data_IF_430399878769
#
_entry.id   IF_430399878769
#
_cell.length_a   1.000
_cell.length_b   1.000
_cell.length_c   1.000
_cell.angle_alpha   90.00
_cell.angle_beta   90.00
_cell.angle_gamma   90.00
#
_symmetry.space_group_name_H-M   'P 1'
#
loop_
_entity.id
_entity.type
_entity.pdbx_description
1 polymer ?
#
# COMPACT_ATOMS: atom_id res chain seq x y z
N UNK A 1 0.78 -33.02 -14.74
CA UNK A 1 0.30 -33.14 -13.39
C UNK A 1 -0.03 -31.37 -12.70
N UNK A 2 -0.99 -30.66 -13.66
CA UNK A 2 -0.67 -29.46 -12.77
C UNK A 2 -0.90 -29.18 -11.55
N UNK A 3 0.15 -29.09 -10.74
CA UNK A 3 -0.13 -28.81 -9.30
C UNK A 3 -0.64 -27.30 -9.18
N UNK A 4 -2.14 -27.29 -9.12
CA UNK A 4 -2.68 -26.09 -9.02
C UNK A 4 -2.21 -25.28 -7.49
N UNK A 5 -1.34 -24.49 -7.50
CA UNK A 5 -1.42 -23.28 -6.27
C UNK A 5 -2.39 -22.88 -5.86
N UNK A 6 -3.12 -23.02 -5.15
CA UNK A 6 -4.28 -22.35 -4.36
C UNK A 6 -3.98 -21.52 -4.28
N UNK A 7 -4.62 -19.92 -4.81
CA UNK A 7 -4.21 -18.54 -4.78
C UNK A 7 -4.38 -18.44 -3.15
N UNK A 8 -2.94 -18.02 -2.63
CA UNK A 8 -3.50 -17.62 -1.07
C UNK A 8 -4.89 -16.61 -0.85
N UNK A 9 -4.85 -17.08 0.06
CA UNK A 9 -6.39 -16.87 0.73
C UNK A 9 -5.83 -15.24 0.96
N UNK A 10 -6.86 -14.13 0.44
CA UNK A 10 -6.22 -13.03 0.76
C UNK A 10 -7.19 -12.42 2.37
N UNK A 11 -6.73 -12.19 3.06
CA UNK A 11 -6.60 -11.90 4.69
C UNK A 11 -7.19 -10.49 4.68
N UNK A 12 -8.58 -10.23 4.77
CA UNK A 12 -9.02 -8.79 5.24
C UNK A 12 -9.45 -8.90 7.06
N UNK A 13 -8.80 -7.95 7.24
CA UNK A 13 -8.91 -7.89 8.88
C UNK A 13 -9.46 -6.51 9.10
N UNK A 14 -10.95 -6.55 10.04
CA UNK A 14 -11.93 -5.28 10.50
C UNK A 14 -11.07 -4.75 11.82
N UNK A 15 -10.55 -3.54 12.11
CA UNK A 15 -9.35 -3.00 13.34
C UNK A 15 -10.28 -1.85 13.51
N UNK A 16 -11.27 -1.96 14.51
CA UNK A 16 -12.12 -0.62 14.70
C UNK A 16 -13.13 -0.56 13.97
N UNK A 17 -13.43 0.66 12.91
CA UNK A 17 -14.09 0.83 11.43
C UNK A 17 -13.59 0.86 10.35
N UNK A 18 -11.74 0.02 10.27
CA UNK A 18 -11.15 0.35 9.30
C UNK A 18 -10.91 -0.93 9.02
N UNK A 19 -11.02 -1.27 7.28
CA UNK A 19 -10.33 -2.46 6.92
C UNK A 19 -9.13 -2.42 6.53
N UNK A 20 -8.12 -3.46 6.57
CA UNK A 20 -6.91 -3.45 6.24
C UNK A 20 -6.57 -4.99 5.36
N UNK A 21 -5.85 -5.21 4.42
CA UNK A 21 -5.35 -6.04 3.88
C UNK A 21 -4.26 -6.53 4.49
N UNK A 22 -4.38 -8.10 4.78
CA UNK A 22 -3.17 -8.07 5.78
C UNK A 22 -1.90 -8.99 4.91
N UNK A 23 -1.19 -8.52 4.33
CA UNK A 23 0.21 -8.65 2.98
C UNK A 23 0.64 -10.53 3.63
N UNK A 24 0.53 -11.33 2.69
CA UNK A 24 0.90 -12.71 2.55
C UNK A 24 2.04 -13.23 3.04
N UNK A 25 3.42 -12.01 2.65
CA UNK A 25 4.25 -12.13 3.07
C UNK A 25 4.69 -12.41 4.68
N UNK A 26 5.25 -13.29 4.89
CA UNK A 26 5.87 -13.05 6.42
C UNK A 26 7.29 -12.29 6.10
N UNK A 27 6.95 -11.49 7.51
CA UNK A 27 7.84 -10.17 7.35
C UNK A 27 8.90 -10.73 8.21
N UNK A 28 8.69 -11.20 9.53
CA UNK A 28 9.33 -11.95 10.68
C UNK A 28 8.72 -13.16 11.37
N UNK A 29 8.96 -13.93 12.12
CA UNK A 29 8.21 -14.74 13.61
C UNK A 29 8.66 -14.22 14.82
N UNK A 30 7.89 -14.03 15.34
CA UNK A 30 7.97 -13.51 17.02
C UNK A 30 8.28 -14.51 17.67
N UNK A 31 9.14 -14.78 18.76
CA UNK A 31 9.67 -15.66 19.37
C UNK A 31 8.64 -16.65 19.97
N UNK A 32 8.74 -18.17 20.23
CA UNK A 32 8.00 -18.98 20.63
C UNK A 32 7.28 -18.77 22.05
N UNK A 33 5.86 -18.96 22.07
CA UNK A 33 5.76 -18.81 23.57
C UNK A 33 4.71 -17.62 24.29
N UNK A 34 3.81 -17.10 22.72
CA UNK A 34 2.95 -16.19 23.14
C UNK A 34 2.22 -15.56 22.39
N UNK A 35 2.27 -16.71 21.70
CA UNK A 35 1.85 -16.84 20.12
C UNK A 35 0.57 -17.63 18.99
N UNK A 36 -0.01 -18.30 20.05
CA UNK A 36 -1.26 -19.50 19.98
C UNK A 36 -2.69 -17.96 19.34
N UNK A 37 -2.88 -17.34 18.97
CA UNK A 37 -4.20 -16.69 18.30
C UNK A 37 -4.62 -17.42 16.89
N UNK A 38 -5.75 -17.38 17.42
CA UNK A 38 -6.76 -17.99 15.82
C UNK A 38 -7.08 -16.88 15.00
N UNK A 39 -6.82 -15.54 15.56
CA UNK A 39 -7.15 -14.35 14.89
C UNK A 39 -6.23 -13.45 14.97
N UNK A 40 -6.13 -12.72 13.86
CA UNK A 40 -5.12 -11.44 13.57
C UNK A 40 -4.95 -10.82 14.84
N UNK A 41 -4.09 -10.27 15.53
CA UNK A 41 -3.45 -9.32 16.79
C UNK A 41 -2.72 -8.06 15.66
N UNK A 42 -3.41 -7.10 16.67
CA UNK A 42 -2.52 -5.57 15.64
C UNK A 42 -0.82 -5.74 16.44
N UNK A 43 -0.57 -4.96 15.45
CA UNK A 43 1.48 -4.61 16.42
C UNK A 43 2.12 -3.68 15.47
N UNK A 44 2.38 -2.99 16.74
CA UNK A 44 3.49 -1.83 16.31
C UNK A 44 4.76 -2.29 16.51
N UNK A 45 5.80 -1.99 15.30
CA UNK A 45 7.07 -1.67 15.53
C UNK A 45 7.53 -0.53 15.48
N UNK A 46 8.49 -0.36 16.73
CA UNK A 46 9.02 1.21 16.84
C UNK A 46 10.41 0.45 17.63
N UNK A 47 11.35 1.59 16.64
CA UNK A 47 13.09 1.69 16.59
C UNK A 47 13.10 2.14 18.09
N UNK A 48 13.96 1.07 19.18
CA UNK A 48 14.56 2.49 19.90
C UNK A 48 16.46 2.94 19.92
N UNK A 49 16.56 3.80 19.64
CA UNK A 49 18.31 3.77 19.42
C UNK A 49 19.12 3.48 20.67
N UNK A 50 18.48 3.53 22.01
CA UNK A 50 18.93 3.49 23.58
C UNK A 50 18.27 1.66 23.84
N UNK A 51 19.06 1.36 24.62
CA UNK A 51 18.52 -0.11 24.96
C UNK A 51 17.23 -0.02 25.80
N UNK A 52 16.95 1.10 26.14
CA UNK A 52 16.06 1.30 27.40
C UNK A 52 14.77 2.08 26.67
N UNK A 53 13.62 0.93 27.29
CA UNK A 53 12.60 1.34 26.36
C UNK A 53 11.50 2.46 28.34
N UNK A 54 11.17 3.23 27.42
CA UNK A 54 10.46 4.16 28.75
C UNK A 54 9.15 4.48 27.71
N UNK A 55 7.97 5.23 28.83
CA UNK A 55 6.69 5.40 28.64
C UNK A 55 6.76 6.63 27.24
N UNK A 56 7.54 7.63 27.19
CA UNK A 56 7.32 8.53 26.78
C UNK A 56 8.14 8.23 25.65
N UNK A 57 9.33 7.54 25.29
CA UNK A 57 9.25 6.92 23.59
C UNK A 57 8.89 5.98 23.47
N UNK A 58 7.53 5.65 23.87
CA UNK A 58 6.40 4.81 23.08
C UNK A 58 5.26 5.97 23.16
N UNK A 59 4.92 6.64 23.43
CA UNK A 59 4.19 7.56 23.02
C UNK A 59 4.62 8.57 22.30
N UNK A 60 5.67 9.29 21.66
CA UNK A 60 6.52 10.02 21.40
C UNK A 60 6.05 9.06 19.94
N UNK A 61 6.43 7.91 19.72
CA UNK A 61 6.56 6.33 18.85
C UNK A 61 5.05 7.18 18.05
N UNK A 62 4.24 6.38 18.94
CA UNK A 62 2.86 6.58 18.39
C UNK A 62 2.57 7.54 17.72
N UNK A 63 2.16 8.72 18.71
CA UNK A 63 2.46 10.22 18.33
C UNK A 63 2.65 10.91 17.05
N UNK A 64 4.28 10.27 17.07
CA UNK A 64 4.78 10.51 15.64
C UNK A 64 3.88 10.08 14.18
N UNK A 65 3.78 8.64 14.54
CA UNK A 65 3.19 7.45 13.62
C UNK A 65 1.69 8.21 13.03
N UNK A 66 0.79 8.70 14.42
CA UNK A 66 -0.66 9.23 13.64
C UNK A 66 -0.52 10.39 13.54
N UNK A 67 0.16 11.26 13.61
CA UNK A 67 0.80 12.77 12.96
C UNK A 67 1.15 12.33 10.92
N UNK A 68 2.08 11.49 10.81
CA UNK A 68 2.97 11.08 9.30
C UNK A 68 2.53 10.16 8.74
N UNK A 69 1.25 8.85 9.35
CA UNK A 69 1.09 8.13 8.45
C UNK A 69 -0.54 7.73 8.50
N UNK A 70 -1.52 7.31 7.24
CA UNK A 70 -2.93 7.36 6.66
C UNK A 70 -3.08 6.22 7.02
N UNK A 71 -2.26 5.05 7.33
CA UNK A 71 -2.64 3.65 7.56
C UNK A 71 -2.67 3.23 9.19
N UNK A 72 -1.76 4.28 9.78
CA UNK A 72 -1.47 3.66 11.34
C UNK A 72 -2.47 4.56 11.86
N UNK A 73 -3.33 3.85 13.25
CA UNK A 73 -4.33 4.46 13.76
C UNK A 73 -4.22 3.78 15.32
N UNK A 74 -4.72 4.63 15.93
CA UNK A 74 -5.07 4.67 17.90
C UNK A 74 -5.19 2.67 17.67
N UNK A 75 -5.88 2.20 16.95
CA UNK A 75 -6.30 0.89 17.07
C UNK A 75 -4.64 -0.22 17.40
N UNK A 76 -4.02 0.18 17.02
CA UNK A 76 -2.59 -0.38 16.93
C UNK A 76 -1.64 0.15 18.31
N UNK A 77 -2.16 0.78 18.80
CA UNK A 77 -1.84 1.03 20.22
C UNK A 77 -2.52 0.72 21.58
N UNK A 78 -3.06 -0.60 21.15
CA UNK A 78 -3.45 -1.42 21.90
C UNK A 78 -3.85 -2.70 21.76
N UNK A 79 -4.94 -3.68 23.39
CA UNK A 79 -4.77 -5.38 22.53
C UNK A 79 -4.42 -6.16 21.60
N UNK A 80 -2.60 -5.85 21.52
CA UNK A 80 -2.10 -6.55 20.73
C UNK A 80 -0.66 -6.63 20.95
N UNK A 81 0.29 -6.34 20.28
CA UNK A 81 1.88 -6.19 20.41
C UNK A 81 2.84 -5.08 20.33
N UNK A 82 3.76 -4.77 21.02
CA UNK A 82 4.30 -3.74 20.89
C UNK A 82 5.89 -4.99 21.42
N UNK A 83 6.36 -4.32 19.31
CA UNK A 83 7.39 -4.78 18.68
C UNK A 83 8.60 -3.86 19.09
N UNK A 84 9.68 -4.35 19.73
CA UNK A 84 10.76 -3.17 19.88
C UNK A 84 12.12 -3.45 19.41
N UNK A 85 12.41 -2.67 18.37
CA UNK A 85 13.53 -3.20 17.90
C UNK A 85 14.70 -2.12 18.26
N UNK A 86 15.81 -2.62 18.86
CA UNK A 86 16.94 -1.93 20.33
C UNK A 86 18.20 -2.26 19.39
N UNK A 87 18.93 -0.57 18.98
CA UNK A 87 20.02 -0.37 18.62
C UNK A 87 20.96 -1.09 18.86
N UNK A 88 20.98 -1.16 20.17
CA UNK A 88 21.90 -2.56 20.96
C UNK A 88 21.30 -3.66 21.11
N UNK A 89 21.48 -5.35 20.57
CA UNK A 89 21.30 -6.54 21.36
C UNK A 89 20.57 -6.05 23.01
N UNK A 90 19.64 -6.26 23.25
CA UNK A 90 19.04 -6.63 24.51
C UNK A 90 18.84 -8.05 25.53
N UNK A 91 18.95 -8.12 26.35
CA UNK A 91 19.08 -9.45 27.09
C UNK A 91 17.70 -9.65 26.72
N UNK A 92 16.86 -10.75 26.77
CA UNK A 92 15.01 -10.75 27.05
C UNK A 92 14.98 -10.76 28.33
N UNK A 93 15.72 -11.21 29.22
CA UNK A 93 15.54 -10.89 30.67
C UNK A 93 15.21 -9.01 31.60
N UNK A 94 15.80 -8.06 30.41
CA UNK A 94 15.64 -6.68 31.16
C UNK A 94 14.28 -6.74 32.06
N UNK A 95 14.65 -6.14 33.17
CA UNK A 95 13.52 -5.41 33.93
C UNK A 95 13.04 -4.26 32.96
N UNK A 96 11.83 -4.55 33.27
CA UNK A 96 11.00 -3.06 32.69
C UNK A 96 10.95 -2.83 34.11
N UNK A 97 10.61 -1.47 33.49
CA UNK A 97 10.36 0.20 34.58
C UNK A 97 9.40 -0.21 35.00
N UNK A 98 8.75 -0.21 36.55
CA UNK A 98 7.11 -0.61 36.85
C UNK A 98 5.90 0.60 36.57
N UNK A 99 7.12 1.75 35.61
CA UNK A 99 5.41 3.00 34.75
C UNK A 99 5.57 1.80 33.15
N UNK A 100 6.35 1.15 33.15
CA UNK A 100 6.26 0.84 31.49
C UNK A 100 5.46 -0.13 31.65
N UNK A 101 5.64 -1.23 32.51
CA UNK A 101 4.83 -2.64 32.77
C UNK A 101 3.35 -1.78 32.96
N UNK A 102 2.69 -1.01 33.61
CA UNK A 102 1.76 -0.54 34.11
C UNK A 102 1.37 0.15 32.82
N UNK A 103 1.76 0.83 31.65
CA UNK A 103 1.44 1.19 30.67
C UNK A 103 0.96 0.15 29.96
N UNK A 104 1.69 -0.62 29.44
CA UNK A 104 1.48 -1.54 28.33
C UNK A 104 0.63 -2.54 28.94
N UNK A 105 0.15 -2.89 30.27
CA UNK A 105 -0.51 -3.90 30.99
C UNK A 105 -2.24 -3.06 30.78
N UNK A 106 -2.40 -1.64 30.57
CA UNK A 106 -3.23 -0.44 30.67
C UNK A 106 -3.81 -0.29 29.07
N UNK A 107 -2.89 -1.11 28.52
CA UNK A 107 -3.59 -0.95 27.18
C UNK A 107 -3.33 -2.56 26.43
N UNK A 108 -3.16 -4.07 27.01
CA UNK A 108 -3.24 -5.24 26.47
C UNK A 108 -2.39 -5.40 25.64
N UNK A 109 -0.95 -4.44 25.85
CA UNK A 109 0.17 -4.82 24.81
C UNK A 109 0.96 -5.66 25.43
N UNK A 110 1.37 -7.03 24.72
CA UNK A 110 1.98 -7.52 24.44
C UNK A 110 3.71 -7.40 23.98
N UNK A 111 4.96 -7.13 25.35
CA UNK A 111 6.24 -6.52 24.43
C UNK A 111 6.56 -7.59 24.33
N UNK A 112 7.66 -7.61 22.43
CA UNK A 112 8.24 -8.42 22.14
C UNK A 112 9.85 -7.75 21.75
N UNK A 113 10.75 -8.26 22.25
CA UNK A 113 12.12 -7.86 21.72
C UNK A 113 12.76 -7.99 20.15
N UNK A 114 13.11 -7.60 19.45
CA UNK A 114 13.42 -8.30 17.96
C UNK A 114 15.20 -8.07 18.40
N UNK A 115 16.10 -9.04 18.58
CA UNK A 115 17.22 -8.31 18.71
C UNK A 115 17.92 -9.11 16.97
N UNK A 116 18.90 -8.10 16.46
CA UNK A 116 19.36 -8.37 15.38
C UNK A 116 19.00 -7.91 14.05
N UNK A 117 19.59 -8.10 13.07
CA UNK A 117 20.07 -7.11 11.83
C UNK A 117 19.00 -7.74 10.78
N UNK A 118 17.62 -8.05 10.64
CA UNK A 118 16.40 -8.49 10.14
C UNK A 118 15.85 -6.58 10.05
N UNK A 119 16.38 -6.56 8.41
CA UNK A 119 15.14 -4.90 8.52
C UNK A 119 13.83 -5.00 8.63
N UNK A 120 13.13 -4.94 9.17
CA UNK A 120 11.58 -5.30 10.11
C UNK A 120 11.76 -3.35 9.80
N UNK A 121 10.75 -3.02 8.94
CA UNK A 121 10.45 -1.65 9.33
C UNK A 121 9.60 -1.20 10.52
N UNK A 122 9.29 0.07 11.09
CA UNK A 122 8.58 0.69 11.65
C UNK A 122 6.98 0.86 11.00
N UNK A 123 6.28 0.90 12.05
CA UNK A 123 4.98 0.69 11.81
C UNK A 123 3.76 0.18 11.97
N UNK A 124 2.90 -0.13 11.48
CA UNK A 124 1.53 -1.05 11.80
C UNK A 124 1.80 -2.34 11.46
N UNK A 125 1.44 -3.42 11.91
CA UNK A 125 1.37 -4.77 11.63
C UNK A 125 0.06 -5.63 12.26
N UNK A 126 -0.12 -6.75 11.43
CA UNK A 126 -0.49 -7.61 12.18
C UNK A 126 0.14 -9.09 12.63
N UNK A 127 -0.22 -10.08 13.29
CA UNK A 127 0.30 -11.31 14.15
C UNK A 127 -0.56 -12.06 13.89
N UNK A 128 -0.49 -13.68 13.58
CA UNK A 128 -1.33 -14.52 13.17
C UNK A 128 -0.25 -15.60 13.69
N UNK A 129 -0.13 -16.15 14.48
CA UNK A 129 0.24 -17.78 14.79
C UNK A 129 2.26 -17.44 14.76
N UNK A 130 1.94 -16.23 15.14
CA UNK A 130 3.37 -15.76 15.63
C UNK A 130 4.71 -15.36 14.71
N UNK A 131 3.57 -15.40 13.18
CA UNK A 131 3.76 -14.58 11.87
C UNK A 131 3.61 -13.33 11.57
N UNK A 132 4.64 -12.40 11.56
CA UNK A 132 4.42 -10.71 11.51
C UNK A 132 4.29 -10.80 9.84
N UNK A 133 3.08 -9.70 10.05
CA UNK A 133 2.82 -9.63 8.45
C UNK A 133 2.31 -7.34 8.42
N UNK A 134 2.48 -7.11 7.13
CA UNK A 134 2.81 -5.88 7.06
C UNK A 134 0.89 -5.80 7.01
N UNK A 135 0.43 -4.44 7.47
CA UNK A 135 -0.85 -3.65 7.65
C UNK A 135 -0.98 -2.63 6.37
N UNK A 136 -1.78 -3.28 5.28
CA UNK A 136 -2.29 -2.27 4.38
C UNK A 136 -3.82 -1.69 4.39
N UNK A 137 -3.71 -0.77 4.64
CA UNK A 137 -5.55 -0.04 4.47
C UNK A 137 -6.44 0.19 3.54
N UNK A 138 -7.49 -0.67 3.32
CA UNK A 138 -8.14 -0.79 2.35
C UNK A 138 -9.13 0.60 2.03
N UNK A 139 -8.77 1.75 1.10
CA UNK A 139 -9.66 2.51 1.44
C UNK A 139 -10.81 2.20 -0.37
N UNK A 140 -12.03 2.67 -0.59
CA UNK A 140 -12.63 2.79 -0.97
C UNK A 140 -12.44 3.56 -2.34
N UNK A 141 -12.30 2.95 -3.60
CA UNK A 141 -12.28 4.29 -4.76
C UNK A 141 -13.53 4.54 -5.42
N UNK A 142 -13.85 5.72 -4.16
CA UNK A 142 -15.21 6.03 -4.42
C UNK A 142 -15.32 7.40 -5.81
N UNK A 143 -14.04 7.36 -6.15
CA UNK A 143 -14.06 8.35 -7.75
C UNK A 143 -13.79 6.95 -8.84
N UNK A 144 -14.03 6.26 -8.60
CA UNK A 144 -14.17 5.00 -9.45
C UNK A 144 -12.58 5.08 -10.52
N UNK A 145 -11.48 5.85 -10.05
CA UNK A 145 -10.66 6.06 -11.03
C UNK A 145 -9.81 5.22 -11.31
N UNK A 146 -9.70 3.87 -10.74
CA UNK A 146 -8.87 2.74 -11.01
C UNK A 146 -9.49 1.49 -12.09
N UNK A 147 -8.92 1.57 -13.02
CA UNK A 147 -9.09 0.38 -13.63
C UNK A 147 -8.62 -0.96 -13.31
N UNK A 148 -7.99 -0.94 -12.08
CA UNK A 148 -7.57 -2.21 -11.25
C UNK A 148 -6.63 -2.10 -10.24
N UNK A 149 -7.26 -2.43 -8.55
CA UNK A 149 -5.64 -2.27 -7.56
C UNK A 149 -4.80 -3.34 -8.17
N UNK A 150 -3.57 -3.13 -7.58
CA UNK A 150 -2.80 -3.93 -7.84
C UNK A 150 -1.62 -4.24 -6.50
N UNK A 151 -1.33 -4.97 -6.11
CA UNK A 151 0.33 -5.24 -5.19
C UNK A 151 1.02 -6.19 -5.49
N UNK A 152 1.95 -5.91 -4.88
CA UNK A 152 3.33 -7.06 -5.16
C UNK A 152 3.30 -8.52 -5.51
N UNK A 153 3.43 -8.98 -6.37
CA UNK A 153 3.43 -10.54 -6.51
C UNK A 153 4.45 -11.18 -5.51
N UNK A 154 4.62 -11.33 -4.41
CA UNK A 154 5.47 -11.92 -3.29
C UNK A 154 5.74 -13.46 -3.69
N UNK A 155 5.25 -13.88 -4.51
CA UNK A 155 5.78 -15.39 -4.70
C UNK A 155 6.63 -15.76 -6.18
N UNK A 156 6.18 -14.53 -6.63
CA UNK A 156 7.23 -14.40 -8.24
C UNK A 156 8.68 -13.50 -7.73
N UNK A 157 8.37 -12.62 -6.55
CA UNK A 157 9.30 -12.20 -6.60
C UNK A 157 10.21 -12.02 -5.71
N UNK A 158 11.46 -12.79 -6.44
CA UNK A 158 13.13 -13.54 -5.23
C UNK A 158 13.85 -12.13 -5.23
N UNK A 159 13.64 -10.88 -5.95
CA UNK A 159 14.59 -10.11 -5.74
C UNK A 159 13.69 -8.86 -5.77
N UNK A 160 13.68 -8.29 -4.59
CA UNK A 160 12.84 -6.79 -4.61
C UNK A 160 13.77 -5.87 -5.53
N UNK A 161 12.75 -5.33 -6.56
CA UNK A 161 12.81 -4.22 -7.49
C UNK A 161 13.49 -4.25 -8.51
N UNK A 162 14.77 -5.53 -8.84
CA UNK A 162 15.09 -5.74 -10.45
C UNK A 162 13.58 -6.47 -11.64
N UNK A 163 12.66 -6.88 -10.98
CA UNK A 163 11.96 -7.31 -11.64
C UNK A 163 10.41 -8.03 -11.08
N UNK A 164 10.30 -6.91 -10.70
CA UNK A 164 8.69 -6.68 -9.84
C UNK A 164 7.38 -7.30 -10.98
N UNK A 165 7.02 -8.45 -10.17
CA UNK A 165 5.88 -8.59 -10.75
C UNK A 165 4.71 -8.42 -9.50
N UNK A 166 3.45 -8.20 -10.24
CA UNK A 166 2.62 -7.27 -9.49
C UNK A 166 1.12 -8.53 -10.12
N UNK A 167 0.59 -8.21 -9.14
CA UNK A 167 -0.97 -8.80 -9.34
C UNK A 167 -2.27 -8.38 -8.77
N UNK A 168 -3.47 -7.96 -9.90
CA UNK A 168 -4.54 -7.70 -9.35
C UNK A 168 -4.87 -7.80 -7.69
N UNK A 169 -5.60 -6.70 -7.26
CA UNK A 169 -6.49 -6.68 -5.95
C UNK A 169 -7.57 -6.37 -6.15
N UNK A 170 -8.68 -7.73 -5.99
CA UNK A 170 -10.19 -7.80 -5.78
C UNK A 170 -10.39 -8.10 -5.03
N UNK A 171 -11.12 -7.10 -4.12
CA UNK A 171 -12.17 -6.70 -3.11
C UNK A 171 -12.93 -5.13 -3.59
N UNK A 172 -14.45 -5.53 -2.62
CA UNK A 172 -15.26 -4.75 -2.65
C UNK A 172 -15.22 -3.82 -0.80
N UNK A 173 -15.42 -2.74 -0.84
CA UNK A 173 -15.51 -1.60 0.32
C UNK A 173 -16.73 -2.64 0.84
N UNK A 174 -16.90 -2.19 2.68
CA UNK A 174 -17.73 -2.64 3.18
C UNK A 174 -19.21 -2.47 2.61
N UNK A 175 -19.79 -1.49 1.95
CA UNK A 175 -21.05 -1.27 1.49
C UNK A 175 -20.97 -1.96 0.42
N UNK A 176 -20.08 -2.86 -0.15
CA UNK A 176 -19.94 -3.42 -1.58
C UNK A 176 -20.21 -2.54 -2.83
N UNK A 177 -20.15 -1.30 -2.43
CA UNK A 177 -20.33 -0.29 -3.59
C UNK A 177 -18.91 0.03 -4.59
N UNK A 178 -17.95 -0.12 -4.41
CA UNK A 178 -16.78 0.46 -4.67
C UNK A 178 -15.53 -0.61 -4.36
N UNK A 179 -14.80 -0.66 -5.39
CA UNK A 179 -13.76 -1.20 -5.49
C UNK A 179 -12.47 -0.87 -4.38
N UNK A 180 -11.69 -1.51 -3.58
CA UNK A 180 -10.59 -0.76 -2.22
C UNK A 180 -9.65 -0.81 -2.95
N UNK A 181 -8.77 0.28 -2.80
CA UNK A 181 -7.36 0.05 -3.13
C UNK A 181 -6.27 -0.22 -1.83
N UNK A 182 -5.94 -1.38 -1.76
CA UNK A 182 -4.70 -1.73 -0.55
C UNK A 182 -3.44 -0.69 -0.66
N UNK A 183 -3.45 0.13 0.63
CA UNK A 183 -2.46 0.86 0.60
C UNK A 183 -1.42 0.73 1.84
N UNK A 184 0.25 0.76 1.23
CA UNK A 184 0.72 0.39 2.41
C UNK A 184 1.24 1.42 3.52
N UNK A 185 1.51 1.48 4.57
CA UNK A 185 2.68 2.60 5.63
C UNK A 185 3.24 3.01 4.55
N UNK A 186 3.25 4.36 5.07
CA UNK A 186 4.43 5.17 4.46
C UNK A 186 5.55 4.85 5.15
N UNK A 187 5.61 4.51 6.47
CA UNK A 187 6.72 4.00 7.35
C UNK A 187 7.37 3.12 7.48
N UNK A 188 6.96 1.77 6.51
CA UNK A 188 7.46 0.66 5.71
C UNK A 188 8.87 0.97 4.94
N UNK A 189 8.95 2.39 4.41
CA UNK A 189 9.95 2.36 3.40
C UNK A 189 11.00 3.60 3.96
N UNK A 190 11.70 3.66 4.75
CA UNK A 190 12.35 5.21 4.98
C UNK A 190 13.08 5.63 3.76
N UNK A 191 13.07 6.87 3.85
CA UNK A 191 13.54 7.33 2.56
C UNK A 191 15.38 7.26 2.78
N UNK A 192 16.29 7.04 1.39
CA UNK A 192 17.38 6.92 1.63
C UNK A 192 18.16 7.57 0.25
N UNK A 193 19.21 7.81 0.34
CA UNK A 193 19.96 8.12 -1.30
C UNK A 193 19.64 6.96 -2.19
N UNK A 194 19.80 5.74 -1.71
CA UNK A 194 19.54 4.76 -3.04
C UNK A 194 18.12 4.47 -3.48
N UNK A 195 17.17 4.79 -2.90
CA UNK A 195 15.80 5.17 -2.88
C UNK A 195 14.68 6.05 -2.42
N UNK A 196 15.27 7.45 -3.34
CA UNK A 196 14.76 8.47 -3.01
C UNK A 196 13.29 8.66 -3.26
N UNK A 197 12.63 7.74 -3.85
CA UNK A 197 11.09 7.49 -3.82
C UNK A 197 10.41 6.47 -2.73
N UNK A 198 11.60 5.98 -1.65
CA UNK A 198 10.80 4.90 -0.72
C UNK A 198 9.29 5.23 -0.35
N UNK A 199 8.83 4.73 0.01
CA UNK A 199 7.40 5.20 0.48
C UNK A 199 6.27 5.62 -0.49
N UNK A 200 6.74 6.49 -1.72
CA UNK A 200 5.98 7.01 -2.31
C UNK A 200 5.04 6.56 -2.99
N UNK A 201 3.86 6.80 -3.54
CA UNK A 201 2.56 6.14 -3.65
C UNK A 201 2.35 6.41 -4.90
N UNK A 202 2.42 5.65 -5.89
CA UNK A 202 2.18 5.95 -7.16
C UNK A 202 0.96 4.77 -7.95
N UNK A 203 0.45 5.77 -8.99
CA UNK A 203 -0.37 5.27 -10.08
C UNK A 203 0.07 4.89 -11.05
N UNK A 204 -0.62 3.84 -12.44
CA UNK A 204 0.22 4.18 -13.48
C UNK A 204 -1.00 4.30 -14.01
N UNK A 205 -1.12 5.04 -15.47
CA UNK A 205 -2.25 4.84 -16.64
C UNK A 205 -2.25 3.55 -17.08
N UNK A 206 -3.76 2.92 -17.14
CA UNK A 206 -3.81 1.59 -18.29
C UNK A 206 -3.07 1.60 -19.00
N UNK A 207 -2.29 2.30 -20.15
CA UNK A 207 -1.70 2.04 -21.24
C UNK A 207 -0.16 1.37 -21.41
N UNK A 208 0.06 1.86 -19.82
CA UNK A 208 1.44 1.17 -19.61
C UNK A 208 1.46 0.03 -19.03
N UNK A 209 2.27 -1.44 -19.59
CA UNK A 209 2.47 -2.43 -18.91
C UNK A 209 3.03 -2.36 -17.42
N UNK A 210 2.44 -3.28 -16.99
CA UNK A 210 2.77 -3.67 -15.41
C UNK A 210 2.76 -5.38 -15.44
N UNK A 211 3.86 -6.19 -15.35
CA UNK A 211 4.50 -7.60 -15.46
C UNK A 211 3.21 -8.14 -13.97
N UNK A 212 2.45 -9.11 -14.65
CA UNK A 212 1.58 -10.11 -14.46
C UNK A 212 0.18 -9.38 -14.42
N UNK A 213 0.32 -8.18 -14.82
CA UNK A 213 -1.29 -7.60 -15.29
C UNK A 213 -2.05 -7.27 -16.46
N UNK A 214 -3.56 -7.38 -16.51
CA UNK A 214 -3.21 -6.99 -17.72
C UNK A 214 -3.36 -5.15 -18.16
N UNK A 215 -3.02 -4.99 -19.18
CA UNK A 215 -3.16 -3.46 -19.70
C UNK A 215 -4.69 -3.77 -20.65
N UNK A 216 -5.48 -2.86 -20.33
CA UNK A 216 -6.86 -2.81 -21.18
C UNK A 216 -6.80 -2.22 -22.13
N UNK A 217 -6.24 -0.71 -22.32
CA UNK A 217 -5.91 0.26 -23.04
C UNK A 217 -7.67 1.35 -23.05
N UNK A 218 -8.23 0.92 -21.70
CA UNK A 218 -9.53 1.39 -21.84
C UNK A 218 -10.40 0.70 -23.09
N UNK A 219 -10.17 -0.42 -23.06
CA UNK A 219 -10.86 -1.53 -24.35
C UNK A 219 -11.18 -2.88 -23.51
N UNK A 220 -12.25 -3.58 -23.60
CA UNK A 220 -12.14 -4.73 -22.98
C UNK A 220 -12.05 -5.94 -23.97
N UNK A 221 -12.14 -5.56 -25.58
CA UNK A 221 -11.47 -6.70 -26.63
C UNK A 221 -10.13 -6.76 -26.65
N UNK A 222 -9.41 -5.81 -26.25
CA UNK A 222 -7.87 -5.45 -26.12
C UNK A 222 -7.26 -6.47 -24.54
N UNK A 223 -8.52 -6.32 -23.70
CA UNK A 223 -7.97 -6.97 -22.55
C UNK A 223 -8.11 -8.30 -22.43
N UNK A 224 -9.11 -8.79 -23.06
CA UNK A 224 -9.42 -9.97 -23.37
C UNK A 224 -8.58 -11.08 -24.38
N UNK A 225 -8.21 -10.23 -25.45
CA UNK A 225 -7.11 -10.77 -26.60
C UNK A 225 -5.87 -10.70 -25.92
N UNK A 226 -5.45 -10.12 -25.48
CA UNK A 226 -3.74 -10.12 -24.88
C UNK A 226 -3.64 -10.46 -23.18
N UNK A 227 -4.73 -10.33 -22.26
CA UNK A 227 -4.57 -10.57 -21.51
C UNK A 227 -3.33 -10.42 -20.66
N UNK A 228 -2.64 -10.90 -19.46
CA UNK A 228 -1.63 -10.65 -18.54
C UNK A 228 -0.04 -10.37 -19.36
N UNK A 229 0.19 -9.06 -18.55
CA UNK A 229 1.81 -8.57 -19.84
C UNK A 229 2.78 -9.30 -18.71
N UNK A 230 3.89 -10.00 -19.81
CA UNK A 230 4.73 -10.64 -19.41
C UNK A 230 6.16 -9.69 -18.74
N UNK A 231 5.95 -8.35 -18.86
CA UNK A 231 7.14 -7.37 -18.63
C UNK A 231 6.20 -6.16 -17.89
N UNK A 232 6.85 -5.06 -17.33
CA UNK A 232 6.39 -4.02 -17.21
C UNK A 232 7.08 -2.58 -18.03
N UNK A 233 6.33 -1.80 -17.96
CA UNK A 233 7.56 -0.76 -18.56
C UNK A 233 9.00 -0.17 -18.30
N UNK A 234 9.76 -0.18 -18.87
CA UNK A 234 10.70 0.11 -18.24
C UNK A 234 10.94 1.10 -17.45
N UNK A 235 10.74 2.35 -17.49
CA UNK A 235 10.46 3.43 -16.88
C UNK A 235 9.81 3.45 -15.28
N UNK A 236 8.70 2.25 -15.53
CA UNK A 236 8.07 1.94 -14.11
C UNK A 236 9.28 1.20 -13.35
N UNK A 237 9.71 0.21 -14.10
CA UNK A 237 10.72 -0.60 -13.51
C UNK A 237 11.77 0.24 -12.80
N UNK A 238 12.14 1.30 -13.47
CA UNK A 238 13.10 2.17 -12.78
C UNK A 238 12.66 3.18 -11.37
N UNK A 239 11.56 3.71 -11.47
CA UNK A 239 10.80 4.02 -10.46
C UNK A 239 10.37 3.00 -8.94
N UNK A 240 10.12 1.49 -9.42
CA UNK A 240 10.15 0.77 -8.43
C UNK A 240 11.09 0.38 -7.71
N UNK A 241 12.60 0.19 -8.60
CA UNK A 241 13.76 0.01 -8.61
C UNK A 241 14.51 1.23 -7.42
N UNK A 242 13.95 2.56 -7.21
CA UNK A 242 13.99 3.92 -6.24
C UNK A 242 13.16 3.69 -5.31
N UNK A 243 12.29 3.01 -4.82
CA UNK A 243 11.27 3.04 -3.72
C UNK A 243 9.91 3.02 -4.06
N UNK A 244 9.77 3.28 -5.33
CA UNK A 244 8.22 3.90 -5.36
C UNK A 244 7.52 2.51 -5.24
N UNK A 245 6.16 2.45 -4.53
CA UNK A 245 5.30 1.28 -4.43
C UNK A 245 4.23 1.72 -5.73
N UNK A 246 3.92 0.75 -6.39
CA UNK A 246 2.68 1.29 -7.43
C UNK A 246 1.43 0.25 -6.59
N UNK A 247 0.02 1.18 -6.50
CA UNK A 247 -0.81 0.66 -6.17
C UNK A 247 -2.20 0.18 -6.60
N UNK A 248 -1.92 1.08 -7.94
CA UNK A 248 -3.12 0.28 -9.51
C UNK A 248 -2.49 0.89 -10.65
N UNK A 249 -3.83 0.71 -11.46
CA UNK A 249 -3.87 1.03 -12.62
C UNK A 249 -5.08 1.85 -12.94
N UNK A 250 -4.77 2.85 -13.39
CA UNK A 250 -5.79 4.12 -13.51
C UNK A 250 -6.60 4.08 -14.98
N UNK A 251 -7.73 4.63 -14.37
CA UNK A 251 -8.70 4.79 -15.49
C UNK A 251 -8.37 5.78 -17.38
N UNK A 252 -8.37 5.33 -18.27
CA UNK A 252 -8.27 6.18 -19.25
C UNK A 252 -9.25 6.64 -20.50
N UNK A 253 -9.40 7.47 -21.17
CA UNK A 253 -10.12 6.94 -22.76
C UNK A 253 -9.62 6.08 -23.55
N UNK A 254 -10.39 5.05 -24.06
CA UNK A 254 -9.83 4.22 -24.97
C UNK A 254 -9.11 4.39 -26.55
N UNK A 255 -7.57 3.90 -26.09
CA UNK A 255 -6.47 3.97 -26.65
C UNK A 255 -6.13 5.35 -26.77
N UNK A 256 -5.95 6.24 -25.60
CA UNK A 256 -5.60 7.35 -25.16
C UNK A 256 -6.17 8.13 -26.59
N UNK A 257 -7.40 7.79 -27.36
CA UNK A 257 -8.23 9.34 -28.22
C UNK A 257 -8.67 9.70 -27.49
N UNK A 258 -9.77 10.32 -28.52
CA UNK A 258 -10.39 11.72 -28.54
C UNK A 258 -11.57 11.81 -27.69
N UNK A 259 -11.83 10.70 -26.78
CA UNK A 259 -13.08 10.42 -25.83
C UNK A 259 -13.35 11.96 -25.08
N UNK A 260 -14.89 12.33 -25.45
CA UNK A 260 -15.08 13.46 -24.01
C UNK A 260 -16.04 12.93 -23.23
N UNK A 261 -15.14 12.73 -22.29
CA UNK A 261 -16.05 12.11 -21.13
C UNK A 261 -17.20 13.29 -20.80
N UNK A 262 -17.89 12.69 -20.45
CA UNK A 262 -18.79 11.06 -19.92
C UNK A 262 -19.02 10.95 -20.68
N UNK A 263 -19.85 11.18 -22.11
CA UNK A 263 -20.89 11.04 -23.14
C UNK A 263 -20.29 10.20 -24.01
N UNK A 264 -19.01 9.96 -24.47
CA UNK A 264 -18.24 9.14 -25.36
C UNK A 264 -17.65 8.07 -24.90
N UNK A 265 -17.47 8.01 -23.42
CA UNK A 265 -16.67 6.50 -22.93
C UNK A 265 -17.89 5.37 -22.93
N UNK A 266 -17.43 4.13 -24.05
CA UNK A 266 -18.33 3.08 -23.95
C UNK A 266 -17.92 1.54 -23.21
N UNK A 267 -16.48 1.18 -23.56
CA UNK A 267 -16.21 0.42 -22.59
C UNK A 267 -16.04 0.38 -21.11
N UNK A 268 -15.31 1.48 -20.68
CA UNK A 268 -14.86 1.70 -19.27
C UNK A 268 -15.76 3.20 -18.91
N UNK A 269 -16.82 3.18 -18.20
CA UNK A 269 -16.95 4.57 -17.62
C UNK A 269 -16.33 5.10 -16.58
N UNK A 270 -15.88 6.97 -16.95
CA UNK A 270 -14.94 7.96 -16.51
C UNK A 270 -15.07 7.56 -15.39
N UNK A 271 -14.04 7.84 -14.40
CA UNK A 271 -13.93 8.24 -13.00
C UNK A 271 -14.83 9.99 -12.80
N UNK A 272 -15.33 9.89 -11.93
CA UNK A 272 -15.89 11.05 -11.17
C UNK A 272 -14.83 12.01 -10.66
N UNK A 273 -15.35 13.44 -11.42
CA UNK A 273 -14.35 14.27 -11.42
C UNK A 273 -14.09 14.68 -9.79
N UNK A 274 -13.47 15.36 -9.10
CA UNK A 274 -13.68 15.53 -7.52
C UNK A 274 -14.27 16.54 -6.83
N UNK A 275 -13.94 17.82 -8.21
CA UNK A 275 -14.53 19.06 -8.32
C UNK A 275 -15.45 19.19 -9.14
N UNK A 276 -16.63 20.37 -8.10
CA UNK A 276 -18.03 20.64 -9.08
C UNK A 276 -18.45 19.43 -8.35
N UNK A 277 -18.55 18.72 -6.97
CA UNK A 277 -19.38 18.00 -6.60
C UNK A 277 -19.77 16.43 -7.83
N UNK A 278 -18.76 16.43 -8.28
CA UNK A 278 -18.98 15.00 -9.48
C UNK A 278 -19.36 14.73 -10.50
N UNK A 279 -20.06 16.17 -10.83
CA UNK A 279 -20.66 16.95 -12.05
C UNK A 279 -19.87 17.20 -13.47
N UNK A 280 -18.54 17.64 -13.11
CA UNK A 280 -17.98 18.33 -13.81
C UNK A 280 -16.99 17.03 -14.88
N UNK A 281 -16.85 17.19 -16.10
CA UNK A 281 -16.05 16.04 -17.05
C UNK A 281 -14.72 16.15 -16.19
N UNK A 282 -14.31 14.94 -16.32
CA UNK A 282 -12.92 14.70 -15.45
C UNK A 282 -11.75 14.81 -16.73
N UNK A 283 -12.30 15.43 -17.98
CA UNK A 283 -11.12 15.32 -19.36
C UNK A 283 -10.76 14.24 -19.44
N UNK A 284 -9.96 14.35 -20.37
CA UNK A 284 -8.65 12.97 -20.80
C UNK A 284 -7.65 13.02 -21.39
N UNK A 285 -6.39 12.20 -22.04
CA UNK A 285 -7.03 10.59 -21.61
C UNK A 285 -6.56 10.38 -20.53
N UNK A 286 -6.02 10.81 -19.60
CA UNK A 286 -5.49 10.33 -18.16
C UNK A 286 -6.34 10.94 -16.89
N UNK A 287 -7.49 10.42 -17.24
CA UNK A 287 -8.87 10.77 -16.42
C UNK A 287 -8.65 10.45 -14.94
N UNK A 288 -8.41 8.78 -15.15
CA UNK A 288 -8.21 8.40 -13.75
C UNK A 288 -6.84 8.60 -12.84
N UNK A 289 -6.27 9.15 -13.41
CA UNK A 289 -4.79 9.51 -12.76
C UNK A 289 -5.48 11.04 -12.65
N UNK A 290 -6.07 11.46 -13.11
CA UNK A 290 -5.74 13.06 -12.14
C UNK A 290 -6.82 12.98 -11.75
N UNK A 291 -8.20 12.43 -11.79
CA UNK A 291 -9.28 11.86 -10.19
C UNK A 291 -8.17 11.75 -9.06
N UNK A 292 -7.61 10.39 -9.12
CA UNK A 292 -6.60 10.27 -8.17
C UNK A 292 -6.15 11.05 -7.10
N UNK A 293 -5.08 11.60 -8.20
CA UNK A 293 -4.12 12.15 -7.44
C UNK A 293 -5.11 13.92 -6.82
N UNK A 294 -5.85 14.24 -7.43
CA UNK A 294 -6.96 15.55 -7.01
C UNK A 294 -7.67 14.98 -6.31
N UNK A 295 -8.48 13.76 -6.04
CA UNK A 295 -9.02 13.33 -4.83
C UNK A 295 -9.03 12.41 -3.94
N UNK A 296 -7.48 12.00 -3.51
CA UNK A 296 -6.83 10.71 -3.29
C UNK A 296 -6.10 11.37 -2.25
N UNK A 297 -5.73 12.14 -1.04
CA UNK A 297 -4.47 12.24 -0.25
C UNK A 297 -3.73 11.11 0.14
N UNK A 298 -4.07 10.00 0.01
CA UNK A 298 -3.22 8.33 -0.10
C UNK A 298 -2.11 8.59 -1.26
N UNK A 299 -2.72 9.51 -2.36
CA UNK A 299 -1.64 8.95 -3.83
C UNK A 299 -1.29 10.49 -3.78
N UNK A 300 0.29 10.29 -3.82
CA UNK A 300 1.41 10.94 -4.12
C UNK A 300 1.29 11.44 -5.66
N UNK A 301 1.93 9.98 -6.10
CA UNK A 301 1.63 10.76 -7.91
C UNK A 301 0.97 10.01 -8.40
N UNK A 302 1.21 9.99 -10.05
CA UNK A 302 0.27 9.55 -10.78
C UNK A 302 1.27 9.47 -12.59
N UNK A 303 1.66 8.33 -12.97
CA UNK A 303 2.27 8.19 -14.28
C UNK A 303 1.32 7.81 -15.32
N UNK A 304 1.63 9.02 -16.52
CA UNK A 304 0.71 9.27 -17.44
C UNK A 304 1.45 9.61 -18.74
N UNK A 305 0.80 9.51 -19.70
CA UNK A 305 1.03 9.62 -21.41
C UNK A 305 0.47 11.05 -21.84
N UNK A 306 1.19 11.92 -22.52
CA UNK A 306 0.61 12.91 -23.28
C UNK A 306 1.38 13.23 -24.94
N UNK A 307 0.61 12.84 -25.86
CA UNK A 307 1.11 12.40 -27.66
C UNK A 307 0.23 13.57 -28.07
N UNK A 308 -0.88 14.91 -27.67
CA UNK A 308 -0.81 15.88 -28.25
C UNK A 308 -1.87 16.71 -27.34
N UNK A 309 -1.58 17.98 -26.86
CA UNK A 309 -2.61 18.94 -26.37
C UNK A 309 -3.21 19.03 -25.17
N UNK A 310 -3.76 17.73 -25.12
CA UNK A 310 -5.66 17.39 -24.91
C UNK A 310 -4.82 16.26 -23.03
N UNK A 311 -4.31 15.61 -23.12
CA UNK A 311 -3.60 14.61 -22.11
C UNK A 311 -3.08 14.84 -20.99
N UNK A 312 -2.15 15.83 -20.92
CA UNK A 312 -1.57 16.16 -19.42
C UNK A 312 -2.01 17.95 -19.41
N UNK A 313 -2.00 18.23 -20.09
CA UNK A 313 -1.92 20.19 -20.52
C UNK A 313 -3.44 20.87 -19.40
N UNK A 314 -4.19 20.09 -19.42
CA UNK A 314 -5.63 20.12 -18.78
C UNK A 314 -5.92 19.48 -17.23
N UNK A 315 -4.58 19.06 -16.69
CA UNK A 315 -4.39 18.53 -15.64
C UNK A 315 -3.02 18.56 -15.19
N UNK A 316 -2.86 19.67 -14.80
CA UNK A 316 -1.29 19.80 -14.13
C UNK A 316 -1.15 18.54 -13.07
N UNK A 317 0.07 17.80 -12.79
CA UNK A 317 0.57 16.53 -12.11
C UNK A 317 1.78 17.15 -12.08
N UNK A 318 1.97 17.35 -10.55
CA UNK A 318 3.46 17.55 -10.10
C UNK A 318 4.23 16.99 -10.25
N UNK A 319 4.65 16.98 -11.12
CA UNK A 319 6.21 16.51 -11.49
C UNK A 319 7.39 17.54 -12.07
N UNK A 320 7.80 18.47 -11.66
CA UNK A 320 8.93 19.34 -11.63
C UNK A 320 9.45 19.47 -10.31
N UNK A 321 11.09 19.18 -10.77
CA UNK A 321 11.92 19.43 -9.34
C UNK A 321 12.21 18.24 -8.74
N UNK A 322 12.62 16.98 -9.48
CA UNK A 322 13.08 15.90 -8.92
C UNK A 322 15.31 15.80 -10.26
N UNK A 323 15.69 16.74 -10.63
CA UNK A 323 16.86 16.30 -11.42
C UNK A 323 18.00 17.04 -10.93
#
# INVERSE_FOLDING_TARGET
MEVTNFPRQMSVVQLGEISYYVRSRVECLIPAGRNSSSHYLPATVIHIPNSELSVDLIQDAFDKFLAEDDVFQNSFTESGFLIVKPGTPVSTAQILSKDVEKYLNSRLLSLVYMNGERNLPEGPYFVLDGKVHQAWRLYPDYLEAFTTAVIPDDDATQNEGLDASFRPFNAASFTGSNSVIPVPSRLYAPESSAQPLAGMRITVKDNMHLKGVVTTLGSRSYAELYGKQAQSADYIDRLVRRGAVVIGKTKMSAFAGSEVPPTECIDYFPPWNPRGDGYQSPSGSSSGAAASVAGYPWVDVSICTDSKHFSLRHVLLKLVDMA
#
